data_IF_482344416157
#
_entry.id   IF_482344416157
#
_cell.length_a   1.000
_cell.length_b   1.000
_cell.length_c   1.000
_cell.angle_alpha   90.00
_cell.angle_beta   90.00
_cell.angle_gamma   90.00
#
_symmetry.space_group_name_H-M   'P 1'
#
loop_
_entity.id
_entity.type
_entity.pdbx_description
1 polymer ?
#
# COMPACT_ATOMS: atom_id res chain seq x y z
N UNK A 1 5.59 -3.20 -18.40
CA UNK A 1 5.20 -4.04 -17.53
C UNK A 1 6.32 -3.78 -16.32
N UNK A 2 5.83 -4.89 -14.99
CA UNK A 2 5.83 -4.18 -13.59
C UNK A 2 7.44 -4.98 -13.54
N UNK A 3 7.95 -3.56 -12.63
CA UNK A 3 9.86 -4.14 -12.21
C UNK A 3 9.62 -4.20 -10.75
N UNK A 4 8.73 -5.17 -10.26
CA UNK A 4 8.98 -5.42 -8.54
C UNK A 4 10.47 -5.67 -7.76
N UNK A 5 10.94 -4.75 -7.16
CA UNK A 5 12.10 -5.02 -6.52
C UNK A 5 11.75 -5.43 -4.83
N UNK A 6 11.01 -4.75 -4.37
CA UNK A 6 11.13 -5.64 -2.91
C UNK A 6 8.90 -5.11 -2.48
N UNK A 7 8.36 -5.85 -1.79
CA UNK A 7 7.61 -5.55 -0.98
C UNK A 7 7.93 -5.37 0.28
N UNK A 8 7.18 -4.57 1.43
CA UNK A 8 7.78 -4.36 2.79
C UNK A 8 6.22 -4.30 3.46
N UNK A 9 6.14 -4.77 4.88
CA UNK A 9 4.81 -4.74 5.64
C UNK A 9 5.39 -3.76 6.71
N UNK A 10 4.23 -3.09 7.41
CA UNK A 10 4.26 -2.93 8.75
C UNK A 10 2.69 -2.87 9.71
N UNK A 11 2.96 -3.55 10.75
CA UNK A 11 1.90 -3.62 11.55
C UNK A 11 1.81 -3.32 12.87
N UNK A 12 1.08 -2.30 12.95
CA UNK A 12 1.20 -1.40 14.19
C UNK A 12 -0.22 -1.94 15.34
N UNK A 13 0.01 -2.18 16.53
CA UNK A 13 -1.27 -2.81 17.40
C UNK A 13 -1.38 -1.36 18.48
N UNK A 14 -1.97 -0.77 18.54
CA UNK A 14 -2.11 0.75 19.90
C UNK A 14 -3.41 -0.08 20.89
N UNK A 15 -2.67 -0.23 21.81
CA UNK A 15 -3.47 -0.48 23.09
C UNK A 15 -3.48 0.41 23.81
N UNK A 16 -2.77 1.62 23.89
CA UNK A 16 -3.54 2.83 24.85
C UNK A 16 -3.77 3.69 23.73
N UNK A 17 -4.45 4.73 23.76
CA UNK A 17 -4.80 5.84 22.96
C UNK A 17 -5.41 6.87 23.99
N UNK A 18 -5.13 8.06 23.93
CA UNK A 18 -5.80 9.01 24.67
C UNK A 18 -5.73 9.05 26.43
N UNK A 19 -4.60 8.38 26.46
CA UNK A 19 -4.26 7.94 27.94
C UNK A 19 -5.35 7.01 28.73
N UNK A 20 -6.08 5.95 27.75
CA UNK A 20 -6.75 5.33 28.18
C UNK A 20 -6.87 3.86 27.43
N UNK A 21 -6.71 2.81 28.03
CA UNK A 21 -7.04 1.38 27.41
C UNK A 21 -8.09 1.75 26.80
N UNK A 22 -8.04 0.80 25.05
CA UNK A 22 -8.83 0.78 24.06
C UNK A 22 -9.30 -0.86 24.52
N UNK A 23 -11.12 -0.54 24.00
CA UNK A 23 -11.38 -1.62 25.04
C UNK A 23 -11.29 -2.88 23.68
N UNK A 24 -11.18 -2.44 22.39
CA UNK A 24 -10.27 -3.09 21.34
C UNK A 24 -9.49 -2.52 20.97
N UNK A 25 -7.99 -3.24 20.70
CA UNK A 25 -6.98 -2.12 20.25
C UNK A 25 -7.13 -2.33 19.11
N UNK A 26 -6.32 -0.80 18.69
CA UNK A 26 -6.55 -0.58 17.17
C UNK A 26 -5.37 -0.57 16.50
N UNK A 27 -5.71 -1.17 15.42
CA UNK A 27 -4.31 -2.26 14.80
C UNK A 27 -4.38 -1.05 12.97
N UNK A 28 -3.72 -0.67 12.83
CA UNK A 28 -2.58 0.05 11.56
C UNK A 28 -1.84 -1.16 10.64
N UNK A 29 -2.39 -0.81 9.49
CA UNK A 29 -1.57 -2.63 8.63
C UNK A 29 -1.05 -1.42 7.30
N UNK A 30 -0.08 -1.19 7.24
CA UNK A 30 0.93 -0.70 5.85
C UNK A 30 1.51 -1.92 4.78
N UNK A 31 1.69 -1.70 3.27
CA UNK A 31 2.24 -2.73 2.61
C UNK A 31 2.56 -1.28 1.52
N UNK A 32 3.89 -1.19 1.27
CA UNK A 32 4.40 -0.68 0.16
C UNK A 32 5.40 -1.13 -0.62
N UNK A 33 5.48 -1.47 -1.72
CA UNK A 33 5.93 -1.86 -2.91
C UNK A 33 7.34 -1.04 -3.47
N UNK A 34 8.57 -1.30 -3.70
CA UNK A 34 9.32 -0.78 -4.53
C UNK A 34 9.96 -0.77 -5.92
N UNK A 35 9.07 0.16 -6.90
CA UNK A 35 9.34 -0.72 -7.96
C UNK A 35 10.44 0.12 -9.02
N UNK A 36 10.72 -0.26 -10.20
CA UNK A 36 11.72 0.74 -10.89
C UNK A 36 10.83 1.41 -11.54
N UNK A 37 10.90 2.99 -11.66
CA UNK A 37 10.39 4.15 -12.38
C UNK A 37 10.47 4.43 -14.14
N UNK A 38 9.94 3.58 -14.76
CA UNK A 38 9.12 3.40 -16.00
C UNK A 38 9.33 4.45 -16.88
N UNK A 39 9.67 5.78 -16.51
CA UNK A 39 9.81 7.04 -16.81
C UNK A 39 11.38 7.66 -16.86
N UNK A 40 12.03 6.88 -15.28
CA UNK A 40 13.40 6.91 -15.44
C UNK A 40 14.37 6.96 -16.94
N UNK A 41 15.08 8.31 -17.02
CA UNK A 41 15.79 8.67 -18.23
C UNK A 41 15.62 8.71 -19.60
N UNK A 42 14.20 8.84 -19.20
CA UNK A 42 13.30 9.41 -20.71
C UNK A 42 13.19 10.83 -20.98
N UNK A 43 13.88 12.14 -20.05
CA UNK A 43 13.41 12.95 -20.51
C UNK A 43 12.16 13.59 -19.71
N UNK A 44 11.45 14.50 -20.49
CA UNK A 44 10.19 14.90 -20.34
C UNK A 44 9.29 14.06 -21.26
N UNK A 45 8.01 13.01 -20.44
CA UNK A 45 7.04 12.02 -20.49
C UNK A 45 5.97 13.26 -20.77
N UNK A 46 5.49 13.08 -21.81
CA UNK A 46 3.85 13.94 -22.03
C UNK A 46 2.87 13.23 -21.69
N UNK A 47 2.62 11.99 -21.86
CA UNK A 47 1.67 10.88 -21.65
C UNK A 47 1.77 10.47 -20.72
N UNK A 48 1.31 10.44 -19.16
CA UNK A 48 2.35 8.97 -18.33
C UNK A 48 1.03 7.71 -18.17
N UNK A 49 0.27 8.09 -18.86
CA UNK A 49 -1.22 7.50 -18.86
C UNK A 49 -0.49 5.66 -19.05
N UNK A 50 -0.23 5.22 -20.39
CA UNK A 50 0.15 3.91 -20.77
C UNK A 50 0.92 3.46 -19.52
N UNK A 51 1.95 3.79 -18.91
CA UNK A 51 2.33 3.03 -18.13
C UNK A 51 1.76 2.90 -16.35
N UNK A 52 1.02 4.13 -16.44
CA UNK A 52 0.18 3.96 -14.99
C UNK A 52 -0.99 3.25 -15.46
N UNK A 53 -1.38 2.78 -16.38
CA UNK A 53 -2.66 1.75 -16.56
C UNK A 53 -1.69 0.53 -16.71
N UNK A 54 -0.99 0.19 -16.93
CA UNK A 54 0.18 -0.94 -17.06
C UNK A 54 0.33 -1.50 -15.75
N UNK A 55 0.96 -0.67 -14.68
CA UNK A 55 1.61 -0.96 -13.28
C UNK A 55 0.03 -0.51 -12.15
N UNK A 56 -0.52 0.44 -12.27
CA UNK A 56 -1.71 0.80 -11.25
C UNK A 56 -2.16 -0.40 -10.54
N UNK A 57 -3.14 -0.61 -11.39
CA UNK A 57 -4.31 -1.68 -11.35
C UNK A 57 -3.79 -3.10 -10.75
N UNK A 58 -2.44 -3.35 -11.39
CA UNK A 58 -1.88 -4.87 -10.60
C UNK A 58 -0.72 -4.66 -9.05
N UNK A 59 -0.55 -2.93 -9.48
CA UNK A 59 -0.02 -2.69 -7.55
C UNK A 59 -0.92 -2.72 -6.62
N UNK A 60 -1.64 -1.88 -7.23
CA UNK A 60 -2.91 -1.46 -6.23
C UNK A 60 -3.83 -3.41 -5.84
N UNK A 61 -3.84 -4.08 -6.67
CA UNK A 61 -4.26 -5.42 -6.09
C UNK A 61 -3.80 -6.33 -5.55
N UNK A 62 -2.07 -6.00 -5.84
CA UNK A 62 -0.97 -6.59 -4.83
C UNK A 62 -0.76 -6.33 -3.51
N UNK A 63 -0.76 -4.67 -3.10
CA UNK A 63 -0.56 -4.17 -1.93
C UNK A 63 -2.02 -4.27 -1.07
N UNK A 64 -3.13 -4.30 -1.92
CA UNK A 64 -4.48 -4.74 -0.58
C UNK A 64 -4.43 -6.23 -0.28
N UNK A 65 -4.32 -7.00 -1.45
CA UNK A 65 -3.88 -8.36 -1.13
C UNK A 65 -3.31 -8.73 0.42
N UNK A 66 -2.30 -7.83 0.29
CA UNK A 66 -1.17 -8.16 1.27
C UNK A 66 -1.87 -7.72 2.19
N UNK A 67 -2.19 -6.58 2.67
CA UNK A 67 -3.15 -5.86 3.77
C UNK A 67 -4.02 -6.47 3.96
N UNK A 68 -5.12 -7.07 3.49
CA UNK A 68 -5.94 -8.14 3.77
C UNK A 68 -5.68 -9.25 4.29
N UNK A 69 -4.90 -10.20 3.77
CA UNK A 69 -3.79 -11.14 4.05
C UNK A 69 -3.32 -10.81 5.86
N UNK A 70 -2.83 -9.48 6.24
CA UNK A 70 -2.38 -9.06 7.81
C UNK A 70 -3.46 -8.88 8.68
N UNK A 71 -4.81 -8.15 8.20
CA UNK A 71 -5.94 -7.69 8.81
C UNK A 71 -6.93 -9.42 9.02
N UNK A 72 -6.93 -10.51 8.27
CA UNK A 72 -7.38 -11.48 7.59
C UNK A 72 -8.71 -11.23 7.09
N UNK A 73 -9.12 -10.42 6.79
CA UNK A 73 -10.63 -10.22 6.13
C UNK A 73 -10.35 -8.77 5.76
N UNK A 74 -10.99 -8.15 4.52
CA UNK A 74 -11.45 -6.94 4.06
C UNK A 74 -12.76 -6.25 5.15
N UNK A 75 -13.47 -7.20 5.41
CA UNK A 75 -15.05 -6.69 6.33
C UNK A 75 -14.30 -5.86 7.62
N UNK A 76 -12.99 -6.43 8.15
CA UNK A 76 -12.61 -5.58 9.36
C UNK A 76 -11.67 -4.20 9.27
N UNK A 77 -11.93 -3.74 7.45
CA UNK A 77 -11.28 -2.70 7.35
C UNK A 77 -12.04 -1.54 7.37
N UNK A 78 -11.85 -0.38 8.84
CA UNK A 78 -13.00 0.23 9.03
C UNK A 78 -12.51 1.99 7.78
N UNK A 79 -10.95 1.96 7.60
CA UNK A 79 -10.66 3.33 6.64
C UNK A 79 -8.95 2.05 5.58
N UNK A 80 -8.97 3.15 4.87
CA UNK A 80 -7.69 2.57 4.21
C UNK A 80 -7.26 4.25 3.63
N UNK A 81 -5.75 4.24 3.31
CA UNK A 81 -5.20 5.38 2.48
C UNK A 81 -4.28 4.73 1.68
N UNK A 82 -3.53 5.60 0.26
CA UNK A 82 -2.57 5.21 -0.34
C UNK A 82 -1.32 6.20 -0.35
N UNK A 83 -0.14 6.35 -0.74
CA UNK A 83 0.75 6.82 -0.95
C UNK A 83 1.88 6.82 -1.87
N UNK A 84 2.46 7.46 -2.67
CA UNK A 84 3.69 7.02 -3.50
C UNK A 84 4.67 7.92 -3.34
N UNK A 85 6.11 7.81 -3.32
CA UNK A 85 7.21 8.27 -3.36
C UNK A 85 8.16 8.45 -4.24
#
# INVERSE_FOLDING_TARGET
>A
MLKLRKIVGYDEKVLIEGGKEAPTPHYLFGAAAVIANPWAGRGFVEDLTPEIMAIAPVLGALLTEEIIRRAGSGEVVEGYGKAAL
#
